data_IF_916411605621
#
_entry.id   IF_916411605621
#
_cell.length_a   1.000
_cell.length_b   1.000
_cell.length_c   1.000
_cell.angle_alpha   90.00
_cell.angle_beta   90.00
_cell.angle_gamma   90.00
#
_symmetry.space_group_name_H-M   'P 1'
#
loop_
_entity.id
_entity.type
_entity.pdbx_description
1 polymer ?
#
# COMPACT_ATOMS: atom_id res chain seq x y z
N UNK A 1 -9.08 -2.10 6.81
CA UNK A 1 -8.30 -2.75 5.84
C UNK A 1 -7.72 -1.57 4.52
N UNK A 2 -8.78 -1.40 3.72
CA UNK A 2 -8.38 -1.04 2.53
C UNK A 2 -8.40 0.20 2.65
N UNK A 3 -9.18 0.94 3.57
CA UNK A 3 -8.94 2.68 4.17
C UNK A 3 -7.24 2.95 4.48
N UNK A 4 -7.05 1.98 5.52
CA UNK A 4 -5.48 1.89 5.52
C UNK A 4 -4.90 1.42 4.49
N UNK A 5 -4.63 1.02 3.67
CA UNK A 5 -3.70 0.63 2.19
C UNK A 5 -4.20 1.85 1.80
N UNK A 6 -5.33 2.79 1.16
CA UNK A 6 -5.55 3.92 0.29
C UNK A 6 -4.81 5.10 1.39
N UNK A 7 -5.13 5.13 2.06
CA UNK A 7 -4.49 6.89 2.76
C UNK A 7 -2.57 6.11 2.53
N UNK A 8 -2.24 4.91 2.75
CA UNK A 8 -0.33 4.51 3.06
C UNK A 8 -0.21 4.75 1.55
N UNK A 9 -0.92 4.51 0.44
CA UNK A 9 -0.34 4.12 -1.03
C UNK A 9 -0.32 5.89 -1.61
N UNK A 10 -1.58 6.54 -0.79
CA UNK A 10 -1.82 7.95 -1.29
C UNK A 10 -0.21 8.69 -0.83
N UNK A 11 -0.02 8.56 0.60
CA UNK A 11 1.13 9.36 0.93
C UNK A 11 2.82 8.81 0.59
N UNK A 12 2.42 7.26 0.10
CA UNK A 12 3.61 6.96 -1.14
C UNK A 12 3.75 7.80 -2.07
N UNK A 13 2.77 8.50 -2.81
CA UNK A 13 2.96 9.08 -3.97
C UNK A 13 3.56 9.86 -4.17
N UNK A 14 4.62 10.47 -4.91
CA UNK A 14 5.35 11.27 -4.84
C UNK A 14 4.28 12.84 -4.77
N UNK A 15 5.13 13.72 -4.31
CA UNK A 15 4.55 15.14 -4.63
C UNK A 15 5.77 15.64 -5.93
N UNK A 16 4.95 16.31 -6.78
CA UNK A 16 5.46 16.61 -8.18
C UNK A 16 7.63 17.25 -7.73
N UNK A 17 7.99 17.23 -6.58
CA UNK A 17 9.53 18.03 -6.09
C UNK A 17 10.25 16.05 -5.97
N UNK A 18 10.04 15.27 -6.20
CA UNK A 18 10.54 13.64 -5.64
C UNK A 18 10.43 13.50 -4.86
N UNK A 19 9.64 14.22 -3.77
CA UNK A 19 9.82 13.62 -2.41
C UNK A 19 8.24 13.00 -2.16
N UNK A 20 7.94 12.00 -1.40
CA UNK A 20 6.64 11.62 -1.15
C UNK A 20 5.90 12.43 -0.46
N UNK A 21 4.91 12.22 -1.30
CA UNK A 21 3.88 13.87 -0.12
C UNK A 21 3.76 13.40 1.82
N UNK A 22 3.84 12.11 1.92
CA UNK A 22 4.07 12.01 3.65
C UNK A 22 5.29 13.28 4.11
N UNK A 23 6.75 12.90 3.36
CA UNK A 23 7.51 13.29 3.86
C UNK A 23 7.42 14.89 4.10
N UNK A 24 6.57 15.31 2.93
CA UNK A 24 6.57 16.68 3.36
C UNK A 24 5.56 17.38 4.40
N UNK A 25 4.34 16.79 4.27
CA UNK A 25 3.67 16.67 5.61
C UNK A 25 4.25 16.49 7.13
N UNK A 26 5.45 15.49 7.42
CA UNK A 26 6.20 15.19 8.34
C UNK A 26 7.09 16.47 8.55
N UNK A 27 7.43 16.59 7.80
CA UNK A 27 8.24 18.14 7.42
C UNK A 27 7.89 19.32 7.77
N UNK A 28 6.76 19.89 7.43
CA UNK A 28 5.89 20.50 7.77
C UNK A 28 5.58 20.59 9.43
N UNK A 29 5.21 19.17 9.98
CA UNK A 29 5.08 19.29 11.71
C UNK A 29 5.87 19.64 12.20
N UNK A 30 7.17 19.62 12.05
CA UNK A 30 8.44 20.45 12.92
C UNK A 30 8.33 21.45 12.69
N UNK A 31 8.04 22.32 11.92
CA UNK A 31 7.83 23.54 12.18
C UNK A 31 6.92 24.27 13.31
N UNK A 32 7.64 25.09 13.99
CA UNK A 32 7.16 25.47 15.67
C UNK A 32 5.83 26.95 15.00
N UNK A 33 5.92 26.81 13.90
CA UNK A 33 4.33 27.92 13.70
C UNK A 33 3.27 26.76 12.82
N UNK A 34 4.01 25.41 12.45
CA UNK A 34 2.57 24.77 12.28
C UNK A 34 1.34 24.57 13.03
N UNK A 35 0.21 24.96 12.55
CA UNK A 35 -1.02 24.69 12.82
C UNK A 35 -1.95 24.10 12.15
N UNK A 36 -1.86 22.90 12.59
CA UNK A 36 -2.48 21.49 12.27
C UNK A 36 -4.17 21.75 11.98
N UNK A 37 -4.44 21.65 11.17
CA UNK A 37 -5.86 21.65 10.87
C UNK A 37 -6.92 20.33 11.37
N UNK A 38 -8.02 20.47 11.86
CA UNK A 38 -8.41 19.40 12.39
C UNK A 38 -7.92 17.75 11.94
N UNK A 39 -7.37 17.12 12.88
CA UNK A 39 -6.76 16.16 12.87
C UNK A 39 -7.61 15.18 11.93
N UNK A 40 -7.31 14.74 10.74
CA UNK A 40 -7.44 14.12 9.68
C UNK A 40 -7.46 12.70 10.94
N UNK A 41 -8.77 11.51 10.83
CA UNK A 41 -8.42 10.81 11.36
C UNK A 41 -8.13 9.84 10.25
N UNK A 42 -6.58 9.52 10.77
CA UNK A 42 -5.50 8.42 10.38
C UNK A 42 -6.22 7.08 10.10
N UNK A 43 -6.75 6.47 9.45
CA UNK A 43 -6.96 5.09 9.44
C UNK A 43 -6.21 4.50 9.87
N UNK A 44 -6.74 3.29 11.19
CA UNK A 44 -5.42 2.29 11.60
C UNK A 44 -5.40 1.03 11.14
N UNK A 45 -4.29 0.23 11.25
CA UNK A 45 -4.31 -1.30 10.46
C UNK A 45 -5.11 -1.82 11.53
N UNK A 46 -6.53 -2.69 11.40
CA UNK A 46 -7.13 -3.42 12.39
C UNK A 46 -5.86 -4.73 12.84
N UNK A 47 -5.61 -5.10 13.79
CA UNK A 47 -4.97 -5.56 14.33
C UNK A 47 -5.06 -7.27 13.73
N UNK A 48 -6.22 -7.73 13.81
CA UNK A 48 -6.57 -8.95 13.24
C UNK A 48 -6.47 -9.55 11.54
N UNK A 49 -5.81 -7.79 10.86
CA UNK A 49 -5.74 -8.05 9.49
C UNK A 49 -4.25 -7.99 9.01
N UNK A 50 -3.41 -7.51 10.36
CA UNK A 50 -2.24 -7.03 10.27
C UNK A 50 -1.06 -7.88 9.37
N UNK A 51 -1.45 -8.98 9.51
CA UNK A 51 -0.74 -10.44 8.52
C UNK A 51 -1.41 -10.70 7.39
N UNK A 52 -2.27 -9.61 6.57
CA UNK A 52 -2.67 -9.86 5.01
C UNK A 52 -1.69 -8.59 4.29
N UNK A 53 -1.83 -7.84 5.74
CA UNK A 53 -1.01 -6.26 5.26
C UNK A 53 0.29 -6.81 5.05
N UNK A 54 1.03 -7.35 5.94
CA UNK A 54 2.16 -8.17 5.85
C UNK A 54 2.62 -8.63 4.82
N UNK A 55 1.65 -9.83 4.40
CA UNK A 55 1.82 -10.73 2.95
C UNK A 55 1.85 -9.65 1.75
N UNK A 56 1.01 -9.35 2.10
CA UNK A 56 0.52 -8.10 0.38
C UNK A 56 2.39 -7.07 0.74
N UNK A 57 2.56 -6.66 1.66
CA UNK A 57 3.76 -6.00 1.31
C UNK A 57 5.19 -6.50 1.13
N UNK A 58 5.24 -8.43 1.37
CA UNK A 58 6.56 -8.95 0.81
C UNK A 58 6.17 -9.76 -0.44
N UNK A 59 4.66 -9.87 -0.81
CA UNK A 59 4.12 -10.30 -2.00
C UNK A 59 4.76 -8.55 -3.05
N UNK A 60 4.07 -7.50 -2.84
CA UNK A 60 4.97 -6.29 -3.55
C UNK A 60 5.79 -5.89 -3.69
N UNK A 61 7.06 -6.31 -2.54
CA UNK A 61 8.33 -6.29 -2.94
C UNK A 61 9.15 -7.17 -4.05
N UNK A 62 8.18 -8.73 -3.97
CA UNK A 62 8.42 -9.00 -5.00
C UNK A 62 8.10 -9.11 -6.42
N UNK A 63 7.12 -8.52 -6.57
CA UNK A 63 6.33 -7.90 -7.99
C UNK A 63 7.31 -7.96 -8.94
N UNK A 64 6.84 -8.48 -10.21
CA UNK A 64 7.88 -7.81 -11.28
C UNK A 64 7.26 -6.86 -11.83
N UNK A 65 8.26 -5.87 -12.33
CA UNK A 65 8.22 -4.65 -12.86
C UNK A 65 9.16 -4.33 -14.19
N UNK A 66 8.25 -4.52 -14.98
CA UNK A 66 9.04 -4.18 -16.68
C UNK A 66 8.86 -2.39 -16.92
N UNK A 67 8.90 -1.90 -17.74
CA UNK A 67 8.54 -0.64 -18.17
C UNK A 67 7.40 0.02 -17.18
N UNK A 68 6.30 -0.73 -16.55
CA UNK A 68 5.50 -0.28 -15.88
C UNK A 68 5.32 -1.33 -14.46
N UNK A 69 4.75 -0.74 -13.30
CA UNK A 69 4.27 -2.08 -12.35
C UNK A 69 3.09 -2.93 -12.63
N UNK A 70 3.21 -4.21 -12.53
CA UNK A 70 2.44 -5.19 -13.16
C UNK A 70 1.15 -5.08 -11.92
N UNK A 71 0.11 -6.01 -12.21
CA UNK A 71 -0.52 -6.63 -10.89
C UNK A 71 -0.34 -7.86 -10.52
N UNK A 72 -0.45 -8.46 -9.03
CA UNK A 72 -0.07 -9.43 -8.97
C UNK A 72 -0.99 -10.57 -10.00
N UNK A 73 -0.24 -11.53 -10.36
CA UNK A 73 -0.66 -12.30 -10.92
C UNK A 73 -0.95 -13.95 -10.22
N UNK A 74 -2.01 -14.60 -10.20
CA UNK A 74 -2.49 -15.98 -9.81
C UNK A 74 -1.44 -16.80 -9.56
N UNK A 75 -0.12 -16.40 -10.32
CA UNK A 75 1.13 -17.99 -10.38
C UNK A 75 1.77 -17.12 -9.20
N UNK A 76 2.23 -16.05 -9.05
CA UNK A 76 2.93 -15.08 -8.33
C UNK A 76 2.27 -15.46 -6.69
N UNK A 77 0.80 -15.32 -7.16
CA UNK A 77 0.34 -15.50 -5.03
C UNK A 77 0.95 -17.13 -4.97
N UNK A 78 0.27 -17.87 -5.69
CA UNK A 78 0.36 -19.64 -5.54
C UNK A 78 2.17 -19.83 -5.36
N UNK A 79 2.82 -19.27 -6.21
CA UNK A 79 4.13 -19.30 -5.87
C UNK A 79 4.64 -18.80 -4.64
N UNK A 80 4.20 -17.82 -4.24
CA UNK A 80 4.38 -16.88 -2.88
C UNK A 80 4.11 -18.18 -1.91
N UNK A 81 2.72 -18.29 -1.53
CA UNK A 81 2.03 -18.98 -0.92
C UNK A 81 2.98 -20.61 -0.77
N UNK A 82 3.26 -21.07 -1.83
CA UNK A 82 3.91 -22.01 -1.65
C UNK A 82 5.42 -22.11 -0.99
N UNK A 83 6.35 -21.27 -1.25
CA UNK A 83 7.60 -20.53 -0.74
C UNK A 83 7.22 -20.49 0.12
N UNK A 84 6.25 -19.99 0.86
CA UNK A 84 5.99 -19.52 2.51
C UNK A 84 5.50 -20.52 3.11
N UNK A 85 4.71 -21.54 2.42
CA UNK A 85 3.80 -22.91 3.00
C UNK A 85 2.79 -21.98 4.20
N UNK A 86 2.26 -21.08 3.17
CA UNK A 86 0.79 -20.36 3.87
C UNK A 86 0.21 -20.92 2.97
N UNK A 87 -1.45 -20.77 3.32
CA UNK A 87 -2.55 -21.03 2.20
C UNK A 87 -3.49 -20.17 2.86
N UNK A 88 -3.69 -19.46 1.87
CA UNK A 88 -4.97 -18.29 1.79
C UNK A 88 -6.28 -19.32 2.38
N UNK A 89 -7.11 -18.65 2.82
CA UNK A 89 -8.39 -18.96 2.53
C UNK A 89 -9.23 -17.57 1.77
N UNK A 90 -10.40 -17.84 1.51
CA UNK A 90 -11.22 -16.98 -0.19
C UNK A 90 -11.44 -15.95 0.74
N UNK A 91 -11.31 -15.56 1.94
CA UNK A 91 -11.36 -13.74 2.61
C UNK A 91 -9.93 -13.88 2.63
N UNK A 92 -8.64 -13.90 3.04
CA UNK A 92 -7.58 -13.55 2.83
C UNK A 92 -7.42 -12.96 0.94
N UNK A 93 -7.56 -13.95 0.18
CA UNK A 93 -7.42 -14.23 -0.92
C UNK A 93 -8.38 -12.76 -1.66
N UNK A 94 -9.86 -12.40 -1.05
CA UNK A 94 -10.88 -11.55 -1.40
C UNK A 94 -9.61 -10.40 -1.20
N UNK A 95 -8.73 -10.33 0.07
CA UNK A 95 -8.50 -9.10 0.66
C UNK A 95 -7.12 -8.84 -0.15
N UNK A 96 -6.32 -9.55 -0.31
CA UNK A 96 -5.00 -9.52 -0.74
C UNK A 96 -5.46 -8.68 -2.46
N UNK A 97 -6.71 -9.52 -3.33
CA UNK A 97 -6.59 -8.96 -4.66
C UNK A 97 -7.61 -7.86 -4.68
N UNK A 98 -8.37 -7.18 -3.61
CA UNK A 98 -8.97 -5.86 -3.09
C UNK A 98 -7.41 -4.86 -2.82
N UNK A 99 -6.29 -4.96 -2.75
CA UNK A 99 -5.42 -4.95 -2.15
C UNK A 99 -4.62 -4.46 -3.14
N UNK A 100 -4.23 -5.34 -4.32
CA UNK A 100 -3.26 -5.20 -5.48
C UNK A 100 -4.02 -4.30 -6.48
N UNK A 101 -5.27 -4.39 -6.80
CA UNK A 101 -5.95 -3.42 -7.22
C UNK A 101 -6.26 -1.96 -6.95
N UNK A 102 -6.68 -1.83 -5.77
CA UNK A 102 -6.18 -0.56 -4.86
C UNK A 102 -4.63 0.26 -5.68
N UNK A 103 -4.19 -0.49 -5.33
CA UNK A 103 -2.05 -0.30 -5.27
C UNK A 103 -2.20 0.23 -7.10
N UNK A 104 -2.86 -0.57 -7.90
CA UNK A 104 -2.76 -0.68 -9.16
C UNK A 104 -3.22 0.89 -9.53
N UNK A 105 -4.52 1.21 -8.95
CA UNK A 105 -5.08 2.57 -9.37
C UNK A 105 -3.79 3.36 -8.61
N UNK A 106 -3.28 3.25 -7.80
CA UNK A 106 -2.80 4.29 -7.19
C UNK A 106 -1.11 4.76 -7.95
N UNK A 107 -0.63 3.64 -8.71
CA UNK A 107 0.44 3.81 -9.12
C UNK A 107 -0.15 4.03 -10.59
N UNK A 108 -0.79 3.82 -11.33
CA UNK A 108 -1.10 4.14 -12.91
C UNK A 108 -1.87 5.77 -12.65
N UNK A 109 -2.67 6.38 -11.69
CA UNK A 109 -2.51 7.87 -11.38
C UNK A 109 -1.59 8.55 -11.33
N UNK A 110 -0.42 7.80 -11.12
CA UNK A 110 1.34 8.74 -11.12
C UNK A 110 1.49 8.78 -12.85
N UNK A 111 1.13 8.28 -13.79
CA UNK A 111 1.71 8.73 -15.16
C UNK A 111 1.00 9.83 -15.64
N UNK A 112 1.89 11.01 -15.98
CA UNK A 112 0.57 12.08 -16.76
C UNK A 112 0.41 11.62 -18.03
#
# INVERSE_FOLDING_TARGET
MLLYADHQFDRAAAAGDGNAKGDHLDTARQNPLYRAPEAPVVPQLPPELAYIWAWFTLLNQKRQCGMAVNALTSAEILAWQARHQVRFDPFEEGVIDRLDALFMHHQNKKEP
#
